data_IF_107986341798
#
_entry.id   IF_107986341798
#
_cell.length_a   1.000
_cell.length_b   1.000
_cell.length_c   1.000
_cell.angle_alpha   90.00
_cell.angle_beta   90.00
_cell.angle_gamma   90.00
#
_symmetry.space_group_name_H-M   'P 1'
#
loop_
_entity.id
_entity.type
_entity.pdbx_description
1 polymer ?
#
# COMPACT_ATOMS: atom_id res chain seq x y z
N UNK A 1 69.90 -42.15 45.28
CA UNK A 1 68.98 -42.95 45.02
C UNK A 1 67.97 -41.56 44.08
N UNK A 2 67.78 -41.77 43.02
CA UNK A 2 67.34 -40.98 42.18
C UNK A 2 65.89 -41.54 41.85
N UNK A 3 64.83 -40.48 42.42
CA UNK A 3 63.62 -41.06 41.99
C UNK A 3 63.51 -40.96 40.62
N UNK A 4 62.61 -42.28 40.57
CA UNK A 4 61.94 -42.33 39.24
C UNK A 4 60.72 -41.41 38.70
N UNK A 5 60.72 -40.82 37.87
CA UNK A 5 60.17 -39.99 37.27
C UNK A 5 59.24 -40.68 36.66
N UNK A 6 58.03 -40.48 37.27
CA UNK A 6 56.74 -41.42 37.14
C UNK A 6 56.14 -40.36 35.54
N UNK A 7 56.48 -41.54 34.48
CA UNK A 7 56.21 -41.04 33.50
C UNK A 7 54.89 -41.13 32.98
N UNK A 8 54.30 -39.96 33.03
CA UNK A 8 52.92 -39.23 32.49
C UNK A 8 52.99 -39.72 31.06
N UNK A 9 52.36 -40.41 30.29
CA UNK A 9 52.04 -40.46 28.80
C UNK A 9 52.18 -39.23 27.91
N UNK A 10 52.77 -39.17 26.83
CA UNK A 10 52.76 -38.54 26.27
C UNK A 10 51.59 -37.45 25.63
N UNK A 11 50.63 -38.42 25.30
CA UNK A 11 49.24 -37.57 25.46
C UNK A 11 48.87 -36.66 26.35
N UNK A 12 48.89 -37.09 27.54
CA UNK A 12 48.43 -36.87 28.73
C UNK A 12 49.23 -34.95 28.75
N UNK A 13 50.26 -35.36 27.85
CA UNK A 13 51.26 -34.10 29.02
C UNK A 13 50.92 -33.31 28.16
N UNK A 14 49.92 -32.82 26.92
CA UNK A 14 50.02 -31.94 26.11
C UNK A 14 48.26 -31.26 26.64
N UNK A 15 47.67 -32.40 27.38
CA UNK A 15 46.68 -31.38 27.67
C UNK A 15 46.35 -31.25 29.09
N UNK A 16 47.85 -30.92 29.75
CA UNK A 16 48.13 -30.15 30.80
C UNK A 16 48.83 -28.78 30.88
N UNK A 17 47.55 -27.75 31.18
CA UNK A 17 48.25 -26.38 31.47
C UNK A 17 49.44 -26.93 32.65
N UNK A 18 50.77 -26.09 32.24
CA UNK A 18 52.30 -25.94 33.49
C UNK A 18 52.28 -24.58 33.51
N UNK A 19 51.43 -24.79 35.02
CA UNK A 19 52.51 -23.10 35.71
C UNK A 19 53.98 -23.64 35.79
N UNK A 20 54.68 -22.95 36.37
CA UNK A 20 56.39 -23.09 36.71
C UNK A 20 56.61 -22.28 37.77
N UNK A 21 56.68 -22.47 39.31
CA UNK A 21 57.17 -21.70 40.29
C UNK A 21 58.07 -21.99 40.77
N UNK A 22 58.91 -21.18 40.60
CA UNK A 22 60.43 -21.04 41.04
C UNK A 22 60.52 -20.59 42.82
N UNK A 23 60.97 -22.01 43.41
CA UNK A 23 61.23 -22.16 44.77
C UNK A 23 62.58 -21.20 44.82
N UNK A 24 62.76 -20.09 45.75
CA UNK A 24 63.44 -19.31 46.35
C UNK A 24 63.48 -19.22 47.80
N UNK A 25 64.70 -19.31 48.52
CA UNK A 25 65.20 -18.84 49.60
C UNK A 25 66.39 -17.85 49.68
N UNK A 26 66.05 -16.56 50.00
CA UNK A 26 66.80 -15.21 49.85
C UNK A 26 67.80 -15.23 48.61
N UNK A 27 68.23 -14.96 47.80
CA UNK A 27 68.88 -15.64 46.65
C UNK A 27 69.44 -16.22 45.86
N UNK A 28 68.93 -17.24 46.71
CA UNK A 28 69.62 -18.72 46.12
C UNK A 28 68.30 -19.54 45.73
N UNK A 29 68.11 -19.65 44.11
CA UNK A 29 66.90 -20.59 43.84
C UNK A 29 67.43 -21.97 44.05
N UNK A 30 66.27 -22.64 45.08
CA UNK A 30 66.75 -23.96 45.26
C UNK A 30 66.04 -24.81 44.71
N UNK A 31 65.15 -24.69 43.57
CA UNK A 31 64.42 -25.77 42.38
C UNK A 31 63.30 -25.23 41.99
N UNK A 32 62.54 -25.84 41.25
CA UNK A 32 61.14 -25.56 40.72
C UNK A 32 60.06 -26.83 40.95
N UNK A 33 59.25 -25.96 41.40
CA UNK A 33 57.44 -26.98 40.92
C UNK A 33 56.73 -26.37 39.83
N UNK A 34 56.33 -27.67 39.10
CA UNK A 34 55.57 -27.60 38.03
C UNK A 34 54.16 -28.34 38.20
N UNK A 35 53.11 -27.26 38.29
CA UNK A 35 51.38 -27.89 38.62
C UNK A 35 51.20 -27.78 37.51
N UNK A 36 50.51 -28.95 37.42
CA UNK A 36 49.63 -28.96 35.90
C UNK A 36 48.22 -29.59 36.21
N UNK A 37 46.99 -28.61 35.23
CA UNK A 37 45.58 -28.59 35.02
C UNK A 37 45.27 -28.88 33.89
N UNK A 38 44.62 -30.13 34.21
CA UNK A 38 43.48 -31.26 33.34
C UNK A 38 42.85 -29.93 32.12
N UNK A 39 43.26 -29.64 31.03
CA UNK A 39 41.80 -29.14 30.20
C UNK A 39 41.08 -30.24 29.28
N UNK A 40 40.90 -31.51 29.83
CA UNK A 40 40.37 -32.01 29.37
C UNK A 40 38.90 -31.91 29.74
N UNK A 41 38.40 -31.66 30.72
CA UNK A 41 37.22 -31.74 31.90
C UNK A 41 36.99 -30.23 31.74
N UNK A 42 37.58 -29.40 31.13
CA UNK A 42 37.29 -27.87 30.83
C UNK A 42 36.58 -28.31 29.31
N UNK A 43 37.24 -28.71 28.47
CA UNK A 43 36.84 -29.07 27.19
C UNK A 43 35.64 -29.54 26.71
N UNK A 44 35.38 -30.99 27.20
CA UNK A 44 34.39 -31.83 26.90
C UNK A 44 33.10 -30.91 27.31
N UNK A 45 32.87 -30.46 28.82
CA UNK A 45 31.53 -29.24 29.28
C UNK A 45 31.70 -27.77 28.06
N UNK A 46 32.74 -27.16 27.18
CA UNK A 46 32.44 -26.18 26.76
C UNK A 46 32.31 -27.06 25.20
N UNK A 47 32.76 -28.20 24.62
CA UNK A 47 31.73 -28.84 23.56
C UNK A 47 30.52 -28.73 23.38
N UNK A 48 29.80 -29.26 24.70
CA UNK A 48 28.46 -29.33 24.58
C UNK A 48 27.83 -28.04 24.63
N UNK A 49 28.04 -27.41 25.29
CA UNK A 49 27.81 -26.05 25.13
C UNK A 49 27.95 -25.10 24.25
N UNK A 50 28.75 -25.00 23.16
CA UNK A 50 29.27 -24.62 22.05
C UNK A 50 27.90 -25.03 21.00
N UNK A 51 27.78 -26.31 20.73
CA UNK A 51 27.05 -26.91 20.45
C UNK A 51 25.36 -26.19 20.62
N UNK A 52 24.75 -26.63 21.67
CA UNK A 52 23.66 -26.28 22.17
C UNK A 52 23.35 -24.62 21.91
N UNK A 53 24.54 -23.40 22.14
CA UNK A 53 24.43 -22.19 21.70
C UNK A 53 24.47 -21.92 19.72
N UNK A 54 25.14 -22.98 19.13
CA UNK A 54 25.07 -22.91 17.78
C UNK A 54 23.41 -23.61 17.31
N UNK A 55 23.23 -24.66 17.98
CA UNK A 55 21.36 -25.22 17.53
C UNK A 55 21.05 -24.02 18.27
N UNK A 56 20.89 -22.89 18.79
CA UNK A 56 19.73 -21.81 19.48
C UNK A 56 20.32 -20.63 18.44
N UNK A 57 21.21 -20.76 17.89
CA UNK A 57 21.59 -19.37 16.82
C UNK A 57 20.88 -19.84 15.68
N UNK A 58 20.88 -20.85 15.03
CA UNK A 58 20.67 -21.85 14.08
C UNK A 58 18.67 -21.43 13.73
N UNK A 59 18.05 -21.82 15.36
CA UNK A 59 16.60 -22.09 15.64
C UNK A 59 16.39 -20.38 15.16
N UNK A 60 17.37 -19.20 15.87
CA UNK A 60 16.87 -17.84 15.86
C UNK A 60 16.62 -17.29 14.52
N UNK A 61 17.88 -17.94 13.90
CA UNK A 61 17.81 -17.39 12.19
C UNK A 61 16.83 -17.97 11.73
N UNK A 62 16.00 -19.32 11.52
CA UNK A 62 15.07 -19.74 11.17
C UNK A 62 13.82 -18.93 11.40
N UNK A 63 13.72 -18.85 12.79
CA UNK A 63 12.48 -18.08 13.57
C UNK A 63 12.53 -16.73 12.67
N UNK A 64 12.98 -16.17 12.52
CA UNK A 64 13.24 -14.02 12.30
C UNK A 64 12.94 -14.42 10.85
N UNK A 65 14.02 -15.38 9.80
CA UNK A 65 13.71 -15.42 8.33
C UNK A 65 11.91 -15.88 8.28
N UNK A 66 11.22 -16.90 8.94
CA UNK A 66 9.81 -17.22 8.82
C UNK A 66 9.12 -15.98 9.34
N UNK A 67 9.16 -15.48 10.36
CA UNK A 67 8.74 -13.82 10.89
C UNK A 67 9.03 -13.12 9.27
N UNK A 68 9.58 -12.65 9.40
CA UNK A 68 9.96 -11.68 8.01
C UNK A 68 9.36 -11.89 6.89
N UNK A 69 9.27 -13.16 6.43
CA UNK A 69 8.84 -13.66 5.17
C UNK A 69 7.45 -14.16 5.66
N UNK A 70 6.84 -13.71 6.81
CA UNK A 70 5.25 -14.00 6.97
C UNK A 70 4.83 -12.46 7.34
N UNK A 71 5.34 -11.45 7.42
CA UNK A 71 5.55 -9.80 7.70
C UNK A 71 5.22 -9.34 6.15
N UNK A 72 6.14 -9.45 5.55
CA UNK A 72 6.45 -9.79 3.99
C UNK A 72 5.19 -9.58 3.53
N UNK A 73 4.45 -10.97 3.89
CA UNK A 73 3.21 -10.93 2.96
C UNK A 73 2.04 -10.48 3.30
N UNK A 74 2.13 -10.84 5.04
CA UNK A 74 0.64 -10.10 5.36
C UNK A 74 0.92 -8.51 5.24
N UNK A 75 1.54 -7.49 5.02
CA UNK A 75 2.10 -6.39 5.22
C UNK A 75 2.23 -5.59 4.33
N UNK A 76 3.44 -6.02 3.72
CA UNK A 76 4.74 -5.12 3.22
C UNK A 76 4.33 -5.26 1.31
N UNK A 77 3.92 -6.75 1.17
CA UNK A 77 3.29 -7.01 -0.46
C UNK A 77 1.83 -6.42 -0.71
N UNK A 78 0.85 -6.36 0.24
CA UNK A 78 -0.63 -5.91 -0.06
C UNK A 78 -0.41 -4.20 0.07
N UNK A 79 0.45 -3.16 1.14
CA UNK A 79 0.64 -1.90 0.89
C UNK A 79 1.45 -1.83 -0.43
N UNK A 80 2.49 -2.44 -0.76
CA UNK A 80 2.91 -2.18 -2.00
C UNK A 80 1.85 -2.23 -3.10
N UNK A 81 1.21 -3.08 -3.28
CA UNK A 81 0.19 -3.20 -4.55
C UNK A 81 -0.64 -2.35 -4.35
N UNK A 82 -1.79 -1.61 -2.92
CA UNK A 82 -2.13 -0.48 -3.13
C UNK A 82 -1.48 0.40 -3.15
N UNK A 83 -0.09 0.51 -2.95
CA UNK A 83 0.78 2.07 -3.53
C UNK A 83 0.77 1.83 -4.75
N UNK A 84 0.87 0.76 -5.97
CA UNK A 84 1.07 0.68 -7.25
C UNK A 84 -0.55 1.28 -7.71
N UNK A 85 -1.66 0.56 -7.33
CA UNK A 85 -3.14 1.02 -7.29
C UNK A 85 -3.35 2.47 -7.04
N UNK A 86 -2.93 2.86 -6.52
CA UNK A 86 -2.90 4.31 -6.47
C UNK A 86 -2.19 5.07 -7.36
N UNK A 87 -0.91 4.78 -7.46
CA UNK A 87 -0.06 5.72 -8.76
C UNK A 87 -0.93 5.66 -10.03
N UNK A 88 -1.69 4.45 -10.35
CA UNK A 88 -2.35 4.05 -11.31
C UNK A 88 -3.87 4.97 -11.55
N UNK A 89 -4.71 5.03 -10.42
CA UNK A 89 -5.20 5.91 -10.43
C UNK A 89 -5.41 7.22 -10.50
N UNK A 90 -4.08 8.25 -10.06
CA UNK A 90 -3.73 9.20 -9.92
C UNK A 90 -3.56 9.62 -11.58
N UNK A 91 -3.08 8.65 -12.77
CA UNK A 91 -3.11 8.93 -13.99
C UNK A 91 -4.20 8.71 -14.60
N UNK A 92 -5.51 8.08 -14.04
CA UNK A 92 -6.77 8.37 -14.41
C UNK A 92 -7.02 7.03 -14.83
N UNK A 93 -6.48 5.90 -14.38
CA UNK A 93 -7.08 4.56 -14.55
C UNK A 93 -7.79 4.16 -13.30
N UNK A 94 -9.10 4.11 -13.32
CA UNK A 94 -9.63 3.48 -12.18
C UNK A 94 -10.51 2.20 -12.53
N UNK A 95 -10.17 1.33 -13.26
CA UNK A 95 -10.44 -0.42 -13.48
C UNK A 95 -9.87 -1.14 -12.81
N UNK A 96 -8.78 -0.34 -11.65
CA UNK A 96 -7.92 -1.11 -11.34
C UNK A 96 -8.51 -1.42 -10.17
N UNK A 97 -8.40 -2.87 -9.53
CA UNK A 97 -8.76 -3.65 -8.04
C UNK A 97 -8.00 -4.12 -7.67
N UNK A 98 -7.81 -4.21 -6.61
CA UNK A 98 -6.50 -4.65 -5.25
C UNK A 98 -7.74 -5.92 -4.59
N UNK A 99 -7.03 -6.71 -4.74
CA UNK A 99 -7.75 -8.35 -3.81
C UNK A 99 -7.18 -8.19 -2.63
N UNK A 100 -7.95 -8.18 -1.41
CA UNK A 100 -8.15 -8.59 -0.27
C UNK A 100 -7.86 -10.01 0.24
N UNK A 101 -6.43 -9.88 -0.27
CA UNK A 101 -5.45 -12.01 0.33
C UNK A 101 -5.37 -11.99 1.81
N UNK A 102 -5.67 -10.83 2.66
CA UNK A 102 -5.65 -10.76 4.07
C UNK A 102 -6.89 -11.04 4.81
N UNK A 103 -7.18 -11.27 6.26
CA UNK A 103 -8.42 -11.56 7.01
C UNK A 103 -8.25 -10.47 8.08
N UNK A 104 -7.37 -9.66 8.13
CA UNK A 104 -6.68 -8.34 9.20
C UNK A 104 -7.25 -6.92 8.54
N UNK A 105 -6.90 -5.87 9.34
CA UNK A 105 -7.39 -4.70 8.96
C UNK A 105 -6.33 -4.51 7.89
N UNK A 106 -5.80 -4.44 7.16
CA UNK A 106 -5.10 -4.45 5.51
C UNK A 106 -6.05 -4.90 4.76
N UNK A 107 -7.08 -6.08 5.28
CA UNK A 107 -8.22 -6.34 4.22
C UNK A 107 -9.16 -5.84 4.14
N UNK A 108 -9.55 -4.52 5.68
CA UNK A 108 -10.48 -4.12 5.34
C UNK A 108 -10.22 -2.86 4.68
N UNK A 109 -8.82 -2.08 4.84
CA UNK A 109 -7.89 -1.07 4.38
C UNK A 109 -8.07 -1.02 2.16
N UNK A 110 -8.20 -2.44 1.96
CA UNK A 110 -8.13 -2.79 0.65
C UNK A 110 -9.67 -2.60 0.11
N UNK A 111 -10.59 -3.44 0.91
CA UNK A 111 -11.86 -3.12 0.83
C UNK A 111 -12.78 -1.67 0.48
N UNK A 112 -12.24 -0.87 1.43
CA UNK A 112 -12.69 0.90 1.75
C UNK A 112 -11.89 1.65 0.61
N UNK A 113 -10.73 1.21 0.19
CA UNK A 113 -10.11 1.50 -0.80
C UNK A 113 -10.44 0.81 -2.65
N UNK A 114 -11.34 0.17 -2.40
CA UNK A 114 -11.83 -0.50 -3.96
C UNK A 114 -13.23 0.58 -3.78
N UNK A 115 -14.01 0.68 -2.72
CA UNK A 115 -15.37 1.68 -2.70
C UNK A 115 -15.12 2.63 -2.65
N UNK A 116 -13.73 3.71 -2.38
CA UNK A 116 -13.33 4.70 -3.17
C UNK A 116 -13.33 4.89 -4.93
N UNK A 117 -12.65 4.13 -5.15
CA UNK A 117 -12.77 3.67 -6.33
C UNK A 117 -14.04 3.41 -7.47
N UNK A 118 -14.80 2.77 -6.87
CA UNK A 118 -16.16 2.45 -7.15
C UNK A 118 -16.88 4.02 -7.19
N UNK A 119 -16.67 4.63 -6.50
CA UNK A 119 -17.38 5.82 -6.05
C UNK A 119 -16.33 7.06 -6.74
N UNK A 120 -15.69 6.97 -7.47
CA UNK A 120 -14.70 7.91 -8.30
C UNK A 120 -15.62 7.55 -10.08
N UNK A 121 -14.90 6.26 -9.92
CA UNK A 121 -16.11 5.86 -11.13
C UNK A 121 -17.27 6.24 -11.40
N UNK A 122 -18.20 5.91 -10.73
CA UNK A 122 -19.28 6.08 -10.98
C UNK A 122 -19.78 7.88 -10.77
N UNK A 123 -19.40 8.63 -10.25
CA UNK A 123 -19.19 10.15 -10.42
C UNK A 123 -18.94 10.56 -11.60
N UNK A 124 -17.71 9.73 -11.91
CA UNK A 124 -17.35 10.14 -13.26
C UNK A 124 -18.31 9.64 -14.62
N UNK A 125 -18.94 8.27 -14.64
CA UNK A 125 -20.01 8.10 -15.58
C UNK A 125 -21.14 9.37 -15.28
N UNK A 126 -21.48 9.36 -14.20
CA UNK A 126 -22.64 10.72 -13.80
C UNK A 126 -22.61 12.01 -14.62
N UNK A 127 -20.95 12.36 -14.45
CA UNK A 127 -20.40 13.43 -14.93
C UNK A 127 -20.67 13.56 -16.52
N UNK A 128 -19.64 11.96 -17.35
CA UNK A 128 -19.94 11.98 -18.73
C UNK A 128 -21.72 12.68 -19.32
N UNK A 129 -22.19 11.37 -18.70
CA UNK A 129 -24.11 11.51 -18.94
C UNK A 129 -24.28 12.59 -19.01
N UNK A 130 -24.14 13.25 -17.96
CA UNK A 130 -24.60 14.91 -18.22
C UNK A 130 -24.19 15.94 -19.07
N UNK A 131 -22.73 15.47 -19.50
CA UNK A 131 -22.49 16.10 -20.51
C UNK A 131 -22.94 15.66 -21.98
N UNK A 132 -23.13 14.65 -21.95
CA UNK A 132 -23.64 14.14 -23.25
C UNK A 132 -25.30 14.90 -23.61
N UNK A 133 -25.93 14.15 -22.17
CA UNK A 133 -27.38 15.19 -22.10
C UNK A 133 -27.73 16.53 -22.29
N UNK A 134 -26.67 16.96 -21.98
CA UNK A 134 -26.33 18.59 -22.31
C UNK A 134 -25.87 18.83 -22.94
N UNK A 135 -25.52 17.98 -24.35
CA UNK A 135 -25.07 18.65 -25.84
C UNK A 135 -26.07 17.91 -26.40
N UNK A 136 -26.75 17.21 -26.39
CA UNK A 136 -27.36 16.70 -26.84
C UNK A 136 -29.19 17.68 -26.93
N UNK A 137 -29.54 18.16 -25.28
CA UNK A 137 -30.09 19.09 -25.35
C UNK A 137 -30.27 20.57 -25.99
N UNK A 138 -28.78 20.39 -26.43
CA UNK A 138 -28.87 22.08 -27.29
C UNK A 138 -29.79 22.26 -28.15
N UNK A 139 -30.88 22.88 -27.85
CA UNK A 139 -31.16 23.93 -28.16
C UNK A 139 -31.69 24.21 -29.63
N UNK A 140 -31.50 23.51 -30.54
CA UNK A 140 -31.54 23.72 -32.24
C UNK A 140 -32.93 22.73 -33.11
N UNK A 141 -33.13 21.75 -31.64
CA UNK A 141 -34.38 20.86 -31.97
C UNK A 141 -35.72 21.44 -31.41
N UNK A 142 -35.32 21.51 -30.40
CA UNK A 142 -36.17 22.19 -29.32
C UNK A 142 -37.08 23.39 -29.93
N UNK A 143 -37.06 24.16 -30.62
CA UNK A 143 -37.39 25.12 -31.04
C UNK A 143 -38.34 25.07 -31.99
N UNK A 144 -37.57 24.24 -33.21
CA UNK A 144 -37.94 24.09 -34.30
C UNK A 144 -39.51 22.73 -34.01
N UNK A 145 -39.26 22.00 -33.36
CA UNK A 145 -40.29 20.76 -32.61
C UNK A 145 -41.08 21.30 -32.14
N UNK A 146 -41.37 22.36 -31.11
CA UNK A 146 -41.99 22.80 -30.94
C UNK A 146 -42.80 23.92 -31.70
N UNK A 147 -42.05 24.75 -32.66
CA UNK A 147 -42.35 25.35 -33.63
C UNK A 147 -43.42 24.63 -34.52
N UNK A 148 -43.31 23.52 -34.68
CA UNK A 148 -44.05 23.02 -35.81
C UNK A 148 -45.40 22.14 -35.33
N UNK A 149 -45.10 21.36 -33.99
CA UNK A 149 -46.56 21.38 -33.44
C UNK A 149 -46.82 22.59 -33.17
N UNK A 150 -46.56 23.89 -32.25
CA UNK A 150 -47.65 24.76 -31.95
C UNK A 150 -48.63 25.35 -33.12
N UNK A 151 -47.86 25.43 -34.69
CA UNK A 151 -48.26 26.17 -35.74
C UNK A 151 -49.43 25.23 -35.94
N UNK A 152 -49.59 23.70 -35.53
CA UNK A 152 -50.53 22.54 -36.19
C UNK A 152 -51.45 23.30 -35.16
N UNK A 153 -51.47 22.93 -34.00
CA UNK A 153 -51.89 23.03 -32.92
C UNK A 153 -52.90 24.73 -32.73
N UNK A 154 -52.41 25.36 -32.39
CA UNK A 154 -52.93 26.43 -32.64
C UNK A 154 -53.60 27.62 -33.32
N UNK A 155 -53.05 27.17 -34.96
CA UNK A 155 -54.33 27.91 -35.98
C UNK A 155 -53.56 29.13 -35.94
N UNK A 156 -52.74 29.79 -35.13
CA UNK A 156 -52.53 31.61 -34.50
C UNK A 156 -51.40 31.76 -35.88
N UNK A 157 -51.39 32.63 -36.27
CA UNK A 157 -50.49 33.74 -37.34
C UNK A 157 -49.46 34.18 -36.78
N UNK A 158 -49.59 33.74 -35.43
CA UNK A 158 -47.96 34.26 -34.55
C UNK A 158 -48.02 33.81 -33.01
N UNK A 159 -47.02 33.80 -32.53
CA UNK A 159 -46.79 33.09 -31.03
C UNK A 159 -45.28 33.50 -30.43
N UNK A 160 -45.04 33.52 -29.51
CA UNK A 160 -43.80 33.82 -28.66
C UNK A 160 -43.95 32.76 -27.50
N UNK A 161 -42.38 32.44 -27.87
CA UNK A 161 -42.61 30.98 -26.92
C UNK A 161 -41.48 31.32 -25.92
N UNK A 162 -41.44 31.30 -24.48
CA UNK A 162 -41.08 31.35 -23.19
C UNK A 162 -40.28 30.02 -22.86
N UNK A 163 -38.92 29.63 -22.71
CA UNK A 163 -38.38 28.69 -22.76
C UNK A 163 -37.40 29.31 -21.00
N UNK A 164 -37.74 28.81 -20.15
CA UNK A 164 -36.79 29.23 -19.06
C UNK A 164 -35.64 27.77 -18.82
N UNK A 165 -34.30 28.25 -18.89
CA UNK A 165 -33.13 27.26 -18.38
C UNK A 165 -32.80 27.88 -17.28
N UNK A 166 -32.40 26.71 -16.49
CA UNK A 166 -31.46 26.80 -15.21
C UNK A 166 -30.67 27.81 -14.97
N UNK A 167 -29.91 28.45 -16.10
CA UNK A 167 -28.97 29.97 -16.30
C UNK A 167 -29.53 31.46 -17.09
N UNK A 168 -30.94 31.52 -17.39
CA UNK A 168 -31.22 32.07 -18.22
C UNK A 168 -32.82 31.79 -19.01
N UNK A 169 -33.24 33.38 -19.52
CA UNK A 169 -34.51 32.98 -20.10
C UNK A 169 -34.17 32.67 -21.87
N UNK A 170 -34.44 31.84 -22.52
CA UNK A 170 -34.23 32.21 -23.94
C UNK A 170 -35.87 32.03 -24.36
N UNK A 171 -35.68 33.39 -25.27
CA UNK A 171 -36.96 33.85 -26.28
C UNK A 171 -37.03 32.91 -27.51
N UNK A 172 -37.89 32.77 -27.97
CA UNK A 172 -38.00 32.61 -29.58
C UNK A 172 -39.25 33.02 -29.63
N UNK A 173 -39.31 33.24 -31.26
CA UNK A 173 -40.71 34.14 -31.98
C UNK A 173 -41.13 33.54 -32.70
N UNK A 174 -42.33 32.87 -33.22
CA UNK A 174 -42.55 31.86 -33.75
C UNK A 174 -43.75 32.83 -34.74
N UNK A 175 -43.54 33.06 -35.69
CA UNK A 175 -44.00 33.69 -37.57
C UNK A 175 -44.47 33.14 -37.87
N UNK A 176 -45.55 32.82 -38.69
CA UNK A 176 -45.88 31.97 -39.31
C UNK A 176 -46.84 32.99 -40.54
N UNK A 177 -45.22 32.51 -41.88
CA UNK A 177 -45.14 32.80 -43.11
C UNK A 177 -45.45 34.22 -43.26
N UNK A 178 -47.13 35.11 -43.09
CA UNK A 178 -47.66 36.49 -43.68
C UNK A 178 -47.48 37.62 -42.67
N UNK A 179 -47.03 37.05 -41.53
CA UNK A 179 -47.57 38.15 -40.36
C UNK A 179 -46.03 38.96 -39.97
N UNK A 180 -45.59 39.75 -41.13
CA UNK A 180 -44.79 41.07 -40.92
C UNK A 180 -44.77 41.79 -40.34
N UNK A 181 -46.01 42.10 -39.62
CA UNK A 181 -46.66 43.21 -38.65
C UNK A 181 -47.20 42.78 -37.33
N UNK A 182 -46.78 41.90 -36.64
CA UNK A 182 -47.03 41.47 -35.12
C UNK A 182 -46.06 42.19 -34.46
N UNK A 183 -46.02 42.98 -33.51
CA UNK A 183 -45.70 43.84 -33.12
C UNK A 183 -46.32 43.74 -31.44
N UNK A 184 -45.35 42.87 -30.89
CA UNK A 184 -45.60 42.52 -29.26
C UNK A 184 -45.35 43.65 -28.57
N UNK A 185 -45.87 43.29 -27.50
CA UNK A 185 -45.54 44.63 -26.50
C UNK A 185 -44.39 44.88 -25.92
N UNK A 186 -43.08 45.79 -25.40
CA UNK A 186 -41.93 45.97 -24.78
C UNK A 186 -42.25 45.07 -23.17
N UNK A 187 -41.01 44.03 -22.71
CA UNK A 187 -40.76 42.84 -22.31
C UNK A 187 -40.39 43.85 -20.57
N UNK A 188 -41.23 43.82 -19.47
CA UNK A 188 -40.87 44.14 -18.41
C UNK A 188 -40.18 43.00 -17.51
N UNK A 189 -38.46 43.57 -18.11
CA UNK A 189 -37.51 42.68 -16.88
C UNK A 189 -38.08 43.03 -15.17
N UNK A 190 -38.96 42.13 -15.05
CA UNK A 190 -38.44 41.92 -13.71
C UNK A 190 -36.87 41.65 -12.98
N UNK A 191 -36.18 42.55 -12.09
CA UNK A 191 -34.83 42.26 -12.17
C UNK A 191 -34.24 41.26 -11.32
#
# INVERSE_FOLDING_TARGET
RRLDGGAVAEESRADLLRERVNIQVGDRVLGSVSVGFSIIEINEAMQEQIVWNIVMALLFILLFSSLSAWISRRLSRPLERLNHAMNAIRTGNLEQQVEAETHDEIAQLTRSFNEMIAGLRERQIIENLGYELSATFQSDRLAPLVRERLKSAIGAAGARLYIKRSGGTLFYEITTGDAQQIEFPPLEVDR
#
